data_IF_387152210944
#
_entry.id   IF_387152210944
#
_cell.length_a   1.000
_cell.length_b   1.000
_cell.length_c   1.000
_cell.angle_alpha   90.00
_cell.angle_beta   90.00
_cell.angle_gamma   90.00
#
_symmetry.space_group_name_H-M   'P 1'
#
loop_
_entity.id
_entity.type
_entity.pdbx_description
1 polymer ?
#
# COMPACT_ATOMS: atom_id res chain seq x y z
N UNK A 1 -19.09 -4.54 10.42
CA UNK A 1 -18.11 -3.58 9.48
C UNK A 1 -17.29 -2.91 9.69
N UNK A 2 -16.42 -2.55 8.23
CA UNK A 2 -15.30 -1.49 8.84
C UNK A 2 -15.14 -0.64 8.58
N UNK A 3 -16.15 0.42 9.68
CA UNK A 3 -15.94 1.92 10.12
C UNK A 3 -15.12 2.15 10.98
N UNK A 4 -14.33 3.22 10.55
CA UNK A 4 -14.08 3.91 11.81
C UNK A 4 -13.82 5.66 11.66
N UNK A 5 -12.97 5.61 13.06
CA UNK A 5 -13.49 7.56 13.01
C UNK A 5 -12.49 8.40 11.88
N UNK A 6 -11.74 7.73 11.79
CA UNK A 6 -10.47 8.09 10.23
C UNK A 6 -11.63 8.36 8.93
N UNK A 7 -12.80 7.28 8.57
CA UNK A 7 -13.48 7.76 7.49
C UNK A 7 -14.35 9.12 7.56
N UNK A 8 -14.20 9.89 7.97
CA UNK A 8 -14.68 11.39 7.86
C UNK A 8 -13.16 12.22 7.37
N UNK A 9 -12.80 11.86 7.87
CA UNK A 9 -11.09 12.30 7.30
C UNK A 9 -10.60 12.48 6.18
N UNK A 10 -10.24 10.74 5.92
CA UNK A 10 -9.47 10.31 4.57
C UNK A 10 -10.66 10.91 3.24
N UNK A 11 -9.59 10.99 2.39
CA UNK A 11 -10.16 10.91 0.59
C UNK A 11 -10.15 9.61 0.63
N UNK A 12 -11.43 8.88 0.38
CA UNK A 12 -11.98 8.21 -0.92
C UNK A 12 -11.58 7.29 -1.65
N UNK A 13 -10.72 6.84 -2.48
CA UNK A 13 -10.62 6.85 -3.74
C UNK A 13 -11.20 5.45 -4.18
N UNK A 14 -12.30 4.94 -4.82
CA UNK A 14 -13.40 4.36 -5.12
C UNK A 14 -13.26 3.94 -6.57
N UNK A 15 -13.09 2.56 -6.75
CA UNK A 15 -13.49 1.77 -8.07
C UNK A 15 -14.61 1.79 -8.73
N UNK A 16 -15.34 1.85 -8.86
CA UNK A 16 -16.59 1.88 -9.71
C UNK A 16 -17.11 1.51 -10.63
N UNK A 17 -17.95 0.40 -11.08
CA UNK A 17 -17.76 -0.64 -12.02
C UNK A 17 -19.43 0.23 -12.76
N UNK A 18 -19.44 0.52 -14.05
CA UNK A 18 -20.73 1.35 -14.71
C UNK A 18 -21.79 0.15 -14.84
N UNK A 19 -21.12 -0.82 -15.28
CA UNK A 19 -22.05 -2.20 -16.27
C UNK A 19 -22.89 -2.92 -14.45
N UNK A 20 -22.54 -3.10 -13.47
CA UNK A 20 -22.69 -3.81 -12.25
C UNK A 20 -23.20 -2.59 -11.64
N UNK A 21 -23.06 -1.43 -11.79
CA UNK A 21 -23.46 -0.09 -10.93
C UNK A 21 -23.15 -0.18 -9.61
N UNK A 22 -21.73 -0.86 -8.61
CA UNK A 22 -21.27 -0.92 -8.18
C UNK A 22 -19.93 -0.88 -7.36
N UNK A 23 -19.95 -0.49 -6.11
CA UNK A 23 -18.30 -0.48 -6.00
C UNK A 23 -17.77 -1.89 -6.11
N UNK A 24 -16.43 -2.01 -6.82
CA UNK A 24 -15.84 -3.19 -6.78
C UNK A 24 -14.44 -2.88 -6.18
N UNK A 25 -14.17 -2.15 -6.05
CA UNK A 25 -12.70 -1.88 -4.67
C UNK A 25 -12.50 -0.21 -4.42
N UNK A 26 -11.74 0.22 -3.55
CA UNK A 26 -11.49 0.88 -2.82
C UNK A 26 -9.99 1.03 -2.41
N UNK A 27 -9.46 2.40 -2.08
CA UNK A 27 -8.33 2.75 -0.97
C UNK A 27 -8.69 3.79 -0.22
N UNK A 28 -8.12 4.24 1.21
CA UNK A 28 -8.06 5.12 1.89
C UNK A 28 -6.82 6.08 1.80
N UNK A 29 -6.96 7.44 1.39
CA UNK A 29 -6.20 8.19 1.14
C UNK A 29 -5.80 9.58 2.72
N UNK A 30 -4.75 9.40 3.01
CA UNK A 30 -4.56 10.99 3.95
C UNK A 30 -2.98 11.29 3.87
N UNK A 31 -2.89 12.77 3.43
CA UNK A 31 -1.50 13.13 3.74
C UNK A 31 -0.90 13.31 5.42
N UNK A 32 0.24 12.27 5.68
CA UNK A 32 0.99 12.56 6.52
C UNK A 32 0.71 13.98 7.24
N UNK A 33 0.61 14.70 7.32
CA UNK A 33 0.25 16.22 7.89
C UNK A 33 -1.24 16.53 8.14
N UNK A 34 -2.05 16.18 6.59
CA UNK A 34 -3.32 15.86 6.56
C UNK A 34 -4.44 15.69 7.99
N UNK A 35 -3.85 15.17 9.49
CA UNK A 35 -4.32 15.03 10.00
C UNK A 35 -4.44 13.94 11.55
N UNK A 36 -5.09 12.90 12.25
CA UNK A 36 -4.99 12.19 12.62
C UNK A 36 -4.19 10.71 11.91
N UNK A 37 -3.34 9.98 12.04
CA UNK A 37 -2.97 8.53 11.19
C UNK A 37 -3.80 7.31 11.63
N UNK A 38 -4.12 7.25 10.73
CA UNK A 38 -4.91 5.42 10.92
C UNK A 38 -3.66 4.48 11.85
N UNK A 39 -2.30 4.39 11.14
CA UNK A 39 -1.55 3.83 11.39
C UNK A 39 -0.79 4.29 12.91
N UNK A 40 -1.73 5.38 13.29
CA UNK A 40 -0.82 5.79 14.70
C UNK A 40 -1.75 4.75 15.84
N UNK A 41 -2.59 4.52 15.51
CA UNK A 41 -4.03 3.42 16.25
C UNK A 41 -3.21 1.63 16.19
N UNK A 42 -2.26 1.61 15.38
CA UNK A 42 -1.83 0.49 15.36
C UNK A 42 0.03 0.04 15.93
N UNK A 43 0.72 1.47 15.59
CA UNK A 43 2.30 1.60 15.84
C UNK A 43 2.14 2.84 16.82
N UNK A 44 2.91 2.89 17.41
CA UNK A 44 3.64 4.18 18.19
C UNK A 44 4.66 4.78 17.13
N UNK A 45 4.76 5.93 16.93
CA UNK A 45 5.91 6.82 15.98
C UNK A 45 6.42 7.62 17.59
N UNK A 46 7.76 7.15 17.17
CA UNK A 46 8.53 8.78 17.69
C UNK A 46 8.59 10.05 17.30
N UNK A 47 8.74 10.88 17.42
CA UNK A 47 8.52 12.10 17.08
C UNK A 47 9.53 12.95 15.74
N UNK A 48 10.33 12.15 15.57
CA UNK A 48 11.45 11.59 14.35
C UNK A 48 10.66 11.04 13.05
N UNK A 49 9.70 10.41 13.28
CA UNK A 49 9.20 9.09 12.47
C UNK A 49 8.77 9.82 11.51
N UNK A 50 7.98 10.80 11.37
CA UNK A 50 6.76 11.24 10.38
C UNK A 50 7.88 12.57 9.84
N UNK A 51 8.85 13.36 10.26
CA UNK A 51 9.55 13.97 9.55
C UNK A 51 10.80 13.40 9.18
N UNK A 52 10.84 12.52 9.04
CA UNK A 52 12.22 11.58 8.66
C UNK A 52 11.52 10.88 7.29
N UNK A 53 9.94 10.60 7.25
CA UNK A 53 9.31 10.56 6.07
C UNK A 53 8.95 11.77 5.03
N UNK A 54 9.45 12.88 5.36
CA UNK A 54 9.19 14.36 4.54
C UNK A 54 7.30 14.05 4.33
N UNK A 55 7.12 14.63 3.35
CA UNK A 55 5.88 14.51 2.81
C UNK A 55 5.63 13.54 2.24
N UNK A 56 4.64 12.70 2.89
CA UNK A 56 4.35 11.11 2.91
C UNK A 56 2.34 11.06 2.87
N UNK A 57 2.20 10.20 2.20
CA UNK A 57 0.95 9.82 1.78
C UNK A 57 0.45 8.30 2.56
N UNK A 58 -0.57 7.96 3.35
CA UNK A 58 -0.42 6.89 3.85
C UNK A 58 -1.81 6.76 3.09
N UNK A 59 -1.59 5.06 2.74
CA UNK A 59 -2.46 4.39 2.38
C UNK A 59 -3.30 3.59 3.19
N UNK A 60 -4.49 3.03 2.92
CA UNK A 60 -5.03 1.77 3.55
C UNK A 60 -6.29 1.32 3.52
N UNK A 61 -6.80 0.62 4.10
CA UNK A 61 -8.43 0.02 4.01
C UNK A 61 -8.89 0.03 2.66
N UNK A 62 -7.71 -1.08 1.76
CA UNK A 62 -7.98 -1.42 0.79
C UNK A 62 -8.20 -2.44 0.66
N UNK A 63 -9.80 -2.73 -0.38
CA UNK A 63 -10.57 -3.74 -0.99
C UNK A 63 -10.78 -3.77 -2.50
N UNK A 64 -10.48 -4.90 -2.60
CA UNK A 64 -11.23 -5.87 -4.00
C UNK A 64 -12.54 -6.43 -3.86
N UNK A 65 -13.86 -6.03 -4.48
CA UNK A 65 -14.55 -7.25 -4.11
C UNK A 65 -14.08 -8.58 -4.81
N UNK A 66 -14.53 -9.74 -4.01
CA UNK A 66 -14.46 -11.16 -4.56
C UNK A 66 -14.70 -11.15 -6.18
N UNK A 67 -15.81 -10.49 -6.44
CA UNK A 67 -16.33 -10.91 -7.78
C UNK A 67 -15.43 -10.32 -8.87
N UNK A 68 -14.27 -9.33 -8.71
CA UNK A 68 -13.82 -8.53 -9.49
C UNK A 68 -11.86 -9.22 -9.05
N UNK A 69 -11.35 -9.27 -7.94
CA UNK A 69 -10.62 -10.44 -8.20
C UNK A 69 -9.97 -11.40 -9.14
N UNK A 70 -10.77 -11.72 -9.70
CA UNK A 70 -10.24 -12.58 -11.20
C UNK A 70 -9.94 -11.89 -11.76
N UNK A 71 -9.18 -10.64 -12.07
CA UNK A 71 -8.73 -9.91 -13.10
C UNK A 71 -7.66 -8.86 -12.58
N UNK A 72 -6.76 -8.48 -13.45
CA UNK A 72 -5.22 -8.01 -12.77
C UNK A 72 -5.98 -6.25 -12.75
N UNK A 73 -6.58 -5.78 -13.40
CA UNK A 73 -7.29 -4.65 -13.38
C UNK A 73 -8.05 -3.85 -12.74
N UNK A 74 -8.79 -4.27 -11.37
CA UNK A 74 -9.08 -3.55 -9.93
C UNK A 74 -8.09 -2.85 -9.35
N UNK A 75 -6.89 -3.73 -9.48
CA UNK A 75 -5.51 -3.05 -8.38
C UNK A 75 -4.73 -2.18 -9.02
N UNK A 76 -4.99 -2.21 -10.96
CA UNK A 76 -4.21 -1.70 -11.09
C UNK A 76 -5.00 -0.31 -11.81
N UNK A 77 -6.22 -0.32 -11.62
CA UNK A 77 -7.04 0.77 -11.67
C UNK A 77 -7.24 1.45 -10.62
N UNK A 78 -7.26 1.12 -9.25
CA UNK A 78 -6.71 1.73 -8.07
C UNK A 78 -5.90 2.76 -7.79
N UNK A 79 -4.66 1.94 -8.12
CA UNK A 79 -3.52 2.66 -8.46
C UNK A 79 -3.22 3.37 -9.29
N UNK A 80 -3.63 3.63 -10.59
CA UNK A 80 -3.28 4.41 -11.46
C UNK A 80 -4.22 5.39 -10.72
N UNK A 81 -5.81 5.56 -10.49
CA UNK A 81 -6.17 6.66 -9.15
C UNK A 81 -5.15 7.51 -8.36
N UNK A 82 -4.39 6.34 -7.83
CA UNK A 82 -3.54 6.98 -6.47
C UNK A 82 -1.98 7.80 -7.28
N UNK A 83 -1.78 7.43 -8.44
CA UNK A 83 -0.93 7.80 -9.57
C UNK A 83 -1.22 9.17 -9.83
N UNK A 84 -2.70 9.14 -10.43
CA UNK A 84 -3.30 10.60 -10.38
C UNK A 84 -3.43 11.59 -9.77
N UNK A 85 -3.22 11.19 -8.29
CA UNK A 85 -3.34 11.84 -6.88
C UNK A 85 -1.66 12.07 -7.19
N UNK A 86 -0.62 11.61 -7.20
CA UNK A 86 0.85 12.16 -6.53
C UNK A 86 1.13 13.15 -8.06
N UNK A 87 0.22 12.43 -9.09
CA UNK A 87 1.02 13.80 -10.06
C UNK A 87 0.26 14.84 -9.68
N UNK A 88 -0.74 15.11 -8.86
CA UNK A 88 -0.99 16.49 -8.47
C UNK A 88 -0.32 17.30 -7.61
N UNK A 89 -0.34 16.53 -6.72
CA UNK A 89 1.09 16.41 -5.39
C UNK A 89 2.37 16.29 -5.12
N UNK A 90 3.20 16.46 -6.03
CA UNK A 90 3.95 16.05 -6.59
C UNK A 90 5.03 16.17 -5.54
N UNK A 91 4.70 17.20 -3.95
CA UNK A 91 5.96 17.30 -3.03
C UNK A 91 5.82 15.61 -2.25
N UNK A 92 4.60 14.96 -2.68
CA UNK A 92 4.74 13.24 -1.91
C UNK A 92 5.63 12.81 -2.51
N UNK A 93 6.56 12.41 -1.66
CA UNK A 93 8.03 11.48 -2.15
C UNK A 93 8.02 9.98 -1.69
N UNK A 94 6.76 10.05 -0.38
CA UNK A 94 6.48 8.64 -0.18
C UNK A 94 5.04 8.19 0.25
N UNK A 95 4.72 6.55 0.17
CA UNK A 95 3.71 6.34 0.12
C UNK A 95 4.10 5.22 1.49
N UNK A 96 3.12 5.19 2.91
CA UNK A 96 3.24 4.42 3.82
C UNK A 96 1.86 4.01 4.35
N UNK A 97 1.80 2.59 5.16
CA UNK A 97 0.56 1.77 5.77
C UNK A 97 0.82 0.63 5.96
N UNK A 98 -0.15 0.18 6.33
CA UNK A 98 -0.48 -1.23 7.02
C UNK A 98 -0.89 -1.96 5.76
N UNK A 99 0.38 -3.07 5.74
CA UNK A 99 -0.30 -4.22 4.46
C UNK A 99 -0.26 -5.06 5.35
N UNK A 100 -1.76 -5.91 5.22
CA UNK A 100 -2.18 -6.87 6.55
C UNK A 100 -1.91 -8.39 5.23
N UNK A 101 -1.93 -9.36 5.90
CA UNK A 101 -1.78 -10.55 6.07
C UNK A 101 -2.76 -11.21 6.67
N UNK A 102 -3.95 -11.69 6.07
CA UNK A 102 -5.22 -12.23 6.75
C UNK A 102 -4.77 -13.42 7.89
N UNK A 103 -5.95 -13.73 8.84
CA UNK A 103 -5.69 -14.39 9.70
C UNK A 103 -6.18 -15.93 8.87
N UNK A 104 -6.58 -15.36 7.59
CA UNK A 104 -7.07 -17.12 6.83
C UNK A 104 -5.81 -17.88 6.30
N UNK A 105 -4.76 -17.24 5.99
CA UNK A 105 -3.12 -18.07 6.01
C UNK A 105 -3.02 -18.49 7.55
N UNK A 106 -3.06 -19.74 7.46
CA UNK A 106 -1.98 -20.84 8.54
C UNK A 106 -0.56 -20.32 9.19
N UNK A 107 -0.54 -20.51 10.48
CA UNK A 107 0.48 -19.04 10.78
C UNK A 107 1.73 -20.02 10.65
N UNK A 108 2.09 -20.69 10.06
CA UNK A 108 3.25 -20.94 9.61
C UNK A 108 3.50 -20.18 8.22
N UNK A 109 2.75 -19.90 7.11
CA UNK A 109 2.63 -19.04 6.08
C UNK A 109 2.94 -17.77 6.49
N UNK A 110 1.83 -17.31 7.70
CA UNK A 110 2.21 -15.79 7.97
C UNK A 110 3.64 -15.76 8.59
N UNK A 111 4.26 -16.97 9.67
CA UNK A 111 5.38 -16.34 9.98
C UNK A 111 6.44 -16.43 9.61
N UNK A 112 6.04 -17.48 7.94
CA UNK A 112 7.24 -17.84 6.73
C UNK A 112 7.61 -15.84 6.25
N UNK A 113 6.11 -15.88 5.70
CA UNK A 113 6.31 -14.26 4.73
C UNK A 113 6.62 -12.98 5.76
N UNK A 114 6.72 -13.08 7.26
CA UNK A 114 7.17 -12.16 8.48
C UNK A 114 8.77 -12.44 8.32
N UNK A 115 9.75 -13.61 8.13
CA UNK A 115 10.37 -13.79 8.49
C UNK A 115 11.44 -13.32 7.59
N UNK A 116 10.41 -13.91 5.71
CA UNK A 116 11.34 -13.23 4.79
C UNK A 116 10.99 -11.74 4.62
N UNK A 117 10.24 -10.95 5.12
CA UNK A 117 10.33 -9.42 4.91
C UNK A 117 11.10 -8.89 6.04
N UNK A 118 11.14 -9.83 7.49
CA UNK A 118 12.28 -9.10 8.12
C UNK A 118 13.95 -8.99 7.90
N UNK A 119 14.53 -10.32 7.28
CA UNK A 119 15.81 -10.22 7.03
C UNK A 119 15.96 -9.74 5.72
N UNK A 120 15.43 -9.40 4.42
CA UNK A 120 15.28 -9.02 3.15
C UNK A 120 15.07 -7.32 2.78
N UNK A 121 13.60 -7.32 3.53
CA UNK A 121 13.11 -6.03 3.32
C UNK A 121 12.89 -5.14 4.37
N UNK A 122 13.26 -5.25 5.47
CA UNK A 122 13.26 -4.12 6.95
C UNK A 122 13.98 -2.97 6.51
N UNK A 123 13.44 -1.95 6.61
CA UNK A 123 14.62 -0.89 6.44
C UNK A 123 14.75 -0.06 8.42
N UNK A 124 16.25 -0.88 8.85
CA UNK A 124 16.82 -0.67 9.53
C UNK A 124 16.86 0.78 10.47
N UNK A 125 16.79 1.79 9.73
CA UNK A 125 16.43 2.96 9.98
C UNK A 125 15.19 3.70 10.68
N UNK A 126 14.42 3.45 9.95
CA UNK A 126 12.99 3.85 10.03
C UNK A 126 12.44 2.65 11.50
N UNK A 127 12.60 2.06 11.29
CA UNK A 127 12.34 1.03 12.15
C UNK A 127 12.78 0.85 13.75
N UNK A 128 13.75 1.53 14.22
CA UNK A 128 14.04 2.19 15.19
C UNK A 128 13.14 3.19 15.62
N UNK A 129 12.39 3.70 14.78
CA UNK A 129 11.56 4.96 15.19
C UNK A 129 10.17 4.55 15.07
N UNK A 130 9.50 3.19 15.15
CA UNK A 130 8.68 2.83 15.22
C UNK A 130 8.33 1.24 16.25
N UNK A 131 7.35 1.72 16.98
CA UNK A 131 6.73 0.40 17.84
C UNK A 131 5.40 0.18 18.04
N UNK A 132 5.38 -1.36 17.27
CA UNK A 132 3.92 -1.89 17.33
C UNK A 132 3.47 -1.92 18.71
N UNK A 133 1.80 -1.86 18.57
CA UNK A 133 1.10 -1.60 20.08
C UNK A 133 0.46 -3.01 20.26
N UNK A 134 0.80 -3.92 19.55
CA UNK A 134 0.55 -5.10 19.86
C UNK A 134 1.55 -6.07 18.62
N UNK A 135 3.03 -6.43 19.34
CA UNK A 135 4.06 -7.11 18.48
C UNK A 135 3.30 -7.88 17.98
N UNK A 136 4.38 -8.64 16.84
CA UNK A 136 4.55 -9.92 16.52
C UNK A 136 5.69 -11.12 16.71
N UNK A 137 5.33 -11.89 17.18
CA UNK A 137 6.08 -12.90 17.65
C UNK A 137 6.80 -13.57 16.59
N UNK A 138 8.06 -13.21 16.04
CA UNK A 138 8.62 -13.28 14.89
C UNK A 138 9.79 -14.65 15.93
N UNK A 139 8.91 -16.01 15.52
CA UNK A 139 9.62 -17.21 15.66
C UNK A 139 10.93 -17.80 14.92
N UNK A 140 11.76 -17.80 14.89
CA UNK A 140 13.20 -18.11 14.72
C UNK A 140 13.66 -19.69 14.27
N UNK A 141 13.00 -20.07 14.41
CA UNK A 141 12.83 -21.88 14.58
C UNK A 141 11.51 -22.38 13.41
N UNK A 142 11.56 -22.74 12.21
CA UNK A 142 11.12 -23.34 11.29
C UNK A 142 11.07 -24.49 10.55
N UNK A 143 10.15 -25.35 10.09
CA UNK A 143 10.43 -27.19 9.81
C UNK A 143 11.04 -26.36 8.22
N UNK A 144 10.68 -25.18 7.80
CA UNK A 144 10.83 -24.77 5.95
C UNK A 144 11.99 -24.54 5.52
N UNK A 145 12.64 -24.18 4.92
CA UNK A 145 13.74 -23.45 3.93
C UNK A 145 13.45 -22.08 4.02
N UNK A 146 14.99 -21.23 4.46
CA UNK A 146 14.45 -19.93 4.41
C UNK A 146 14.42 -19.48 2.60
N UNK A 147 13.89 -18.94 2.31
CA UNK A 147 13.32 -18.15 1.11
C UNK A 147 14.57 -17.28 0.41
N UNK A 148 14.91 -17.62 -0.59
CA UNK A 148 15.96 -16.93 -1.10
C UNK A 148 15.56 -15.13 -1.95
N UNK A 149 14.20 -15.73 -2.22
CA UNK A 149 13.62 -14.45 -3.52
C UNK A 149 11.88 -14.72 -3.00
N UNK A 150 11.37 -13.43 -3.49
CA UNK A 150 10.27 -13.34 -3.58
C UNK A 150 9.02 -14.62 -4.27
N UNK A 151 9.11 -15.13 -5.42
CA UNK A 151 8.89 -15.97 -5.89
C UNK A 151 9.27 -17.63 -5.63
N UNK A 152 10.62 -17.51 -4.73
CA UNK A 152 10.43 -18.93 -3.77
C UNK A 152 9.51 -19.17 -3.04
N UNK A 153 9.83 -17.68 -1.90
CA UNK A 153 8.64 -17.52 -0.80
C UNK A 153 7.11 -17.76 -1.35
N UNK A 154 6.67 -17.21 -2.38
CA UNK A 154 5.40 -17.58 -2.80
C UNK A 154 5.06 -18.80 -3.53
N UNK A 155 6.01 -19.97 -3.72
CA UNK A 155 6.25 -21.12 -4.22
C UNK A 155 5.67 -21.84 -2.63
N UNK A 156 6.64 -21.77 -2.26
CA UNK A 156 6.81 -22.10 0.08
C UNK A 156 5.17 -21.86 0.42
N UNK A 157 4.90 -20.69 0.05
CA UNK A 157 3.67 -19.94 0.80
C UNK A 157 2.34 -21.18 -0.03
N UNK A 158 2.45 -21.04 -0.89
CA UNK A 158 1.75 -21.84 -1.99
C UNK A 158 1.26 -23.73 -1.34
N UNK A 159 2.69 -23.98 -1.21
CA UNK A 159 2.74 -25.39 -0.85
C UNK A 159 2.38 -25.45 0.69
N UNK A 160 2.28 -24.52 1.90
CA UNK A 160 1.57 -24.37 2.93
C UNK A 160 0.32 -24.44 2.90
N UNK A 161 -0.48 -23.53 1.64
CA UNK A 161 -2.20 -23.19 2.14
C UNK A 161 -2.83 -24.17 1.12
N UNK A 162 -3.84 -24.41 1.67
CA UNK A 162 -5.17 -24.93 0.77
C UNK A 162 -5.16 -24.42 -0.73
N UNK A 163 -5.73 -24.66 -1.80
CA UNK A 163 -5.49 -24.40 -2.87
C UNK A 163 -4.63 -23.35 -3.35
N UNK A 164 -3.16 -23.35 -3.32
CA UNK A 164 -2.39 -23.36 -3.51
C UNK A 164 -2.11 -21.70 -3.87
N UNK A 165 -2.99 -21.17 -2.33
CA UNK A 165 -2.92 -19.51 -2.46
C UNK A 165 -1.28 -18.84 -2.02
N UNK A 166 -0.88 -17.84 -3.31
CA UNK A 166 0.68 -17.68 -3.12
C UNK A 166 0.62 -16.48 -1.63
N UNK A 167 1.48 -15.53 -1.73
CA UNK A 167 1.64 -14.67 -1.11
C UNK A 167 0.58 -13.27 -1.45
N UNK A 168 0.10 -12.36 -0.52
CA UNK A 168 -0.94 -11.45 -0.35
C UNK A 168 -0.37 -10.55 -1.56
N UNK A 169 -1.57 -10.73 -2.65
CA UNK A 169 -1.28 -9.86 -4.11
C UNK A 169 -0.69 -8.97 -3.99
N UNK A 170 -1.46 -7.70 -3.05
CA UNK A 170 -1.23 -6.33 -2.27
C UNK A 170 0.54 -6.18 -1.83
N UNK A 171 0.74 -7.20 -0.82
CA UNK A 171 2.29 -7.47 -0.22
C UNK A 171 2.91 -7.64 -1.22
N UNK A 172 2.87 -8.03 -2.09
CA UNK A 172 3.84 -8.16 -3.57
C UNK A 172 4.04 -7.30 -4.46
N UNK A 173 2.93 -6.61 -4.63
CA UNK A 173 3.27 -5.21 -5.20
C UNK A 173 3.87 -4.18 -4.89
N UNK A 174 3.45 -4.23 -3.52
CA UNK A 174 4.66 -3.13 -2.52
C UNK A 174 5.66 -3.63 -2.26
N UNK A 175 6.13 -4.76 -2.27
CA UNK A 175 7.77 -5.47 -2.68
C UNK A 175 8.18 -4.91 -3.89
N UNK A 176 7.64 -5.17 -5.18
CA UNK A 176 8.08 -4.62 -6.67
C UNK A 176 8.40 -3.21 -6.96
N UNK A 177 7.58 -2.43 -5.83
CA UNK A 177 7.70 -1.16 -5.33
C UNK A 177 8.82 -1.04 -4.49
N UNK A 178 9.61 -1.18 -4.46
CA UNK A 178 10.99 -1.33 -3.42
C UNK A 178 10.34 -1.22 -1.62
N UNK A 179 9.43 -1.45 -1.66
CA UNK A 179 8.71 -1.37 -0.43
C UNK A 179 9.21 -2.08 0.73
N UNK A 180 9.42 -1.01 1.96
CA UNK A 180 9.94 -1.49 2.93
C UNK A 180 9.32 -1.72 4.40
N UNK A 181 9.58 -2.66 5.38
CA UNK A 181 8.52 -3.03 6.76
C UNK A 181 9.62 -2.38 7.72
N UNK A 182 8.86 -1.88 8.24
CA UNK A 182 9.40 -0.89 9.65
C UNK A 182 9.17 -1.56 11.06
N UNK A 183 8.08 -2.26 11.01
CA UNK A 183 7.61 -2.87 11.74
C UNK A 183 6.44 -4.56 11.67
N UNK A 184 6.05 -4.89 12.52
CA UNK A 184 5.15 -6.05 12.85
C UNK A 184 4.16 -5.46 13.44
N UNK A 185 2.70 -5.54 13.57
CA UNK A 185 1.67 -5.71 14.56
C UNK A 185 0.19 -6.63 14.34
N UNK A 186 0.20 -7.44 15.17
CA UNK A 186 -1.04 -7.93 14.96
C UNK A 186 -2.50 -6.88 15.33
N UNK A 187 -3.34 -7.30 14.71
CA UNK A 187 -4.38 -6.30 14.65
C UNK A 187 -5.93 -7.07 14.72
N UNK A 188 -6.14 -7.55 16.37
CA UNK A 188 -7.30 -7.96 16.95
C UNK A 188 -8.88 -7.29 16.14
N UNK A 189 -8.69 -6.09 16.29
CA UNK A 189 -10.03 -4.95 15.59
C UNK A 189 -10.37 -5.12 13.79
N UNK A 190 -9.00 -5.84 13.53
CA UNK A 190 -9.41 -6.32 11.58
C UNK A 190 -9.02 -7.63 11.87
N UNK A 191 -9.58 -8.14 11.97
CA UNK A 191 -9.78 -10.22 11.78
C UNK A 191 -8.69 -10.83 12.43
N UNK A 192 -7.84 -10.17 13.22
CA UNK A 192 -6.90 -10.84 13.97
C UNK A 192 -5.40 -10.72 12.87
N UNK A 193 -5.62 -10.02 12.06
CA UNK A 193 -4.37 -9.78 10.31
C UNK A 193 -2.80 -9.68 11.15
N UNK A 194 -2.06 -9.79 10.75
CA UNK A 194 -1.03 -9.58 10.94
C UNK A 194 -0.57 -8.20 9.97
N UNK A 195 -0.36 -6.91 10.15
CA UNK A 195 -0.18 -6.20 10.01
C UNK A 195 1.88 -5.88 9.56
N UNK A 196 2.33 -5.32 8.68
CA UNK A 196 3.60 -4.94 8.14
C UNK A 196 2.95 -3.41 8.03
N UNK A 197 3.91 -1.96 8.75
CA UNK A 197 4.06 -1.57 8.50
C UNK A 197 5.19 -0.83 7.51
N UNK A 198 4.86 -0.74 5.69
CA UNK A 198 5.45 -0.98 4.43
C UNK A 198 5.62 0.73 4.43
N UNK A 199 6.38 0.97 4.28
CA UNK A 199 7.46 2.23 3.66
C UNK A 199 7.81 2.52 2.01
N UNK A 200 7.22 3.05 1.06
CA UNK A 200 7.48 3.00 -0.65
C UNK A 200 8.45 4.37 -0.54
N UNK A 201 9.73 4.71 -0.71
CA UNK A 201 10.02 5.80 -1.55
C UNK A 201 10.01 5.61 -2.81
N UNK A 202 9.00 6.43 -3.55
CA UNK A 202 8.83 7.08 -4.85
C UNK A 202 10.09 7.10 -5.45
N UNK A 203 11.41 7.87 -5.38
CA UNK A 203 12.23 8.15 -5.83
C UNK A 203 13.60 6.98 -6.49
N UNK A 204 13.35 6.04 -5.51
CA UNK A 204 13.80 4.82 -5.63
C UNK A 204 13.27 3.16 -5.95
N UNK A 205 11.59 3.88 -6.34
CA UNK A 205 10.65 2.59 -6.73
C UNK A 205 11.48 2.30 -8.31
N UNK A 206 11.07 1.23 -8.45
CA UNK A 206 11.62 0.95 -9.93
C UNK A 206 10.71 1.69 -11.30
N UNK A 207 11.21 2.56 -11.88
CA UNK A 207 10.56 3.50 -13.01
C UNK A 207 9.41 2.70 -13.64
N UNK A 208 10.00 1.41 -14.01
CA UNK A 208 9.04 0.35 -15.26
C UNK A 208 7.69 -0.22 -14.21
N UNK A 209 7.75 0.34 -12.96
CA UNK A 209 6.26 -0.34 -12.11
C UNK A 209 5.49 0.73 -11.95
N UNK A 210 5.93 2.12 -11.70
CA UNK A 210 5.55 3.54 -11.30
C UNK A 210 5.14 4.02 -12.58
N UNK A 211 5.77 3.63 -13.89
CA UNK A 211 5.40 4.27 -15.19
C UNK A 211 4.14 3.40 -15.73
N UNK A 212 3.46 2.55 -14.84
CA UNK A 212 2.14 1.98 -15.51
C UNK A 212 1.19 2.54 -14.88
N UNK A 213 1.28 3.56 -13.62
CA UNK A 213 0.26 4.25 -13.14
C UNK A 213 0.17 5.43 -13.16
N UNK A 214 1.29 6.01 -13.54
CA UNK A 214 1.19 7.67 -13.71
C UNK A 214 1.38 7.70 -15.36
N UNK A 215 0.37 8.35 -15.97
CA UNK A 215 -0.31 8.57 -17.15
C UNK A 215 1.28 9.61 -17.74
N UNK A 216 1.97 9.26 -18.73
CA UNK A 216 2.82 10.34 -19.59
C UNK A 216 1.78 11.61 -19.28
N UNK A 217 2.32 12.76 -18.91
CA UNK A 217 1.30 13.62 -19.23
C UNK A 217 1.63 13.96 -20.43
N UNK A 218 0.84 14.59 -21.07
CA UNK A 218 0.27 15.43 -22.45
C UNK A 218 0.71 16.70 -22.13
N UNK A 219 1.92 17.23 -21.94
CA UNK A 219 2.53 18.21 -21.42
C UNK A 219 4.16 17.89 -21.74
N UNK A 220 4.59 17.43 -23.20
CA UNK A 220 5.64 18.17 -23.74
C UNK A 220 5.18 18.92 -24.85
N UNK A 221 4.65 20.12 -24.34
CA UNK A 221 5.15 21.29 -25.32
C UNK A 221 6.09 21.92 -25.13
N UNK A 222 6.88 22.23 -25.87
CA UNK A 222 8.22 22.81 -26.08
C UNK A 222 8.27 24.43 -25.76
N UNK A 223 9.08 24.98 -24.50
CA UNK A 223 8.74 25.77 -24.31
C UNK A 223 8.29 27.35 -25.16
N UNK A 224 7.26 28.15 -25.19
CA UNK A 224 7.63 29.28 -25.68
C UNK A 224 6.05 29.47 -26.50
N UNK A 225 4.76 29.71 -25.95
CA UNK A 225 3.41 30.06 -26.54
C UNK A 225 2.72 30.17 -25.42
N UNK A 226 2.22 31.79 -25.32
CA UNK A 226 1.39 31.89 -24.14
C UNK A 226 -0.18 30.96 -25.02
N UNK A 227 -0.78 30.95 -23.49
CA UNK A 227 -1.97 30.42 -23.34
C UNK A 227 -3.39 30.89 -24.82
N UNK A 228 -3.95 30.22 -24.87
CA UNK A 228 -4.91 31.03 -26.23
C UNK A 228 -6.52 31.13 -24.71
N UNK A 229 -6.49 32.65 -25.62
CA UNK A 229 -7.85 33.38 -24.07
C UNK A 229 -9.11 32.82 -25.05
N UNK A 230 -9.63 31.93 -23.64
CA UNK A 230 -10.95 31.97 -24.45
C UNK A 230 -11.78 32.94 -24.10
N UNK A 231 -12.87 33.41 -25.25
CA UNK A 231 -13.24 34.51 -25.18
C UNK A 231 -14.83 33.70 -24.98
N UNK A 232 -15.67 34.31 -24.12
CA UNK A 232 -16.81 33.66 -23.90
C UNK A 232 -17.58 33.97 -24.96
N UNK A 233 -18.68 33.05 -25.41
CA UNK A 233 -19.61 33.67 -26.65
C UNK A 233 -20.90 34.04 -25.20
N UNK A 234 -21.31 34.99 -25.14
CA UNK A 234 -22.50 35.66 -24.72
C UNK A 234 -23.78 34.68 -25.27
N UNK A 235 -24.58 34.88 -24.47
CA UNK A 235 -26.00 34.08 -24.82
C UNK A 235 -26.79 35.12 -24.87
N UNK A 236 -27.93 34.37 -25.52
CA UNK A 236 -28.65 34.42 -27.76
C UNK A 236 -29.15 35.82 -27.76
#
# INVERSE_FOLDING_TARGET
YDLDRFDESYLHLILWSRESRTIQGAYRLTESGGGPLYTASLFRFSPEFLPRLGPALELGRSFIRPEAQRGFHPLMLLWRGIGEFLARNPAIRRLFGPVSISASYRPASRGLIARYLAANHYDSALSKLVAPRKPFALHTAAPWPEPTSIDDLDRLVRDIEPGAKGIPVLLRHYLKLNGRICAFNLDPAFGNCLDGLIVVDLDSAPRQHLARYVRPTLHSSPAGQPAPVFQNPSEP
#
